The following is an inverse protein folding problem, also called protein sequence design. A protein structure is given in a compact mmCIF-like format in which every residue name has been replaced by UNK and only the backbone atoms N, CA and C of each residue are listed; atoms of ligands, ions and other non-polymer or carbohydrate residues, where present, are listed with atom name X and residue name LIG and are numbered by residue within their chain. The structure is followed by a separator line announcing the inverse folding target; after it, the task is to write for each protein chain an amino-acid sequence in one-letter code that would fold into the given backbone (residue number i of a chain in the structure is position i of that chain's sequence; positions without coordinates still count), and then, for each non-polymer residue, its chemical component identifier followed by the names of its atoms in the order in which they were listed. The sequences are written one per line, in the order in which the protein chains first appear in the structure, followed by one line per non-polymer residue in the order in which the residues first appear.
data_IF_124244566675
#
_entry.id   IF_124244566675
#
_cell.length_a   1.000
_cell.length_b   1.000
_cell.length_c   1.000
_cell.angle_alpha   90.00
_cell.angle_beta   90.00
_cell.angle_gamma   90.00
#
_symmetry.space_group_name_H-M   'P 1'
#
loop_
_entity.id
_entity.type
_entity.pdbx_description
1 polymer ?
#
# COMPACT_ATOMS: atom_id res chain seq x y z
N UNK A 1 -2.32 1.08 21.17
CA UNK A 1 -3.29 1.60 20.41
C UNK A 1 -4.56 1.60 21.03
N UNK A 2 -5.62 2.44 21.42
CA UNK A 2 -6.30 1.84 21.98
C UNK A 2 -7.73 1.59 20.41
N UNK A 3 -9.05 0.92 20.83
CA UNK A 3 -10.07 0.17 19.40
C UNK A 3 -10.46 1.97 19.17
N UNK A 4 -10.87 2.73 19.47
CA UNK A 4 -11.42 3.59 18.91
C UNK A 4 -10.49 4.62 17.79
N UNK A 5 -8.84 4.80 18.11
CA UNK A 5 -8.26 5.61 17.75
C UNK A 5 -7.74 4.74 16.19
N UNK A 6 -7.62 3.53 16.77
CA UNK A 6 -7.29 2.54 15.48
C UNK A 6 -8.16 2.59 14.34
N UNK A 7 -9.53 2.46 14.80
CA UNK A 7 -11.11 2.18 13.63
C UNK A 7 -10.56 3.41 12.97
N UNK A 8 -10.49 4.54 13.78
CA UNK A 8 -10.31 5.91 13.04
C UNK A 8 -9.07 6.05 11.78
N UNK A 9 -8.04 5.61 12.40
CA UNK A 9 -6.88 5.35 11.30
C UNK A 9 -7.40 5.06 10.27
N UNK A 10 -7.95 3.31 10.30
CA UNK A 10 -8.05 2.57 9.18
C UNK A 10 -9.21 2.92 8.70
N UNK A 11 -10.20 3.32 8.91
CA UNK A 11 -11.23 4.25 8.30
C UNK A 11 -10.89 5.69 7.08
N UNK A 12 -10.01 6.37 7.89
CA UNK A 12 -8.66 7.32 7.09
C UNK A 12 -8.20 6.81 6.04
N UNK A 13 -7.61 5.93 6.23
CA UNK A 13 -6.50 5.18 5.38
C UNK A 13 -7.33 4.55 4.03
N UNK A 14 -8.69 3.44 4.39
CA UNK A 14 -9.55 3.05 3.23
C UNK A 14 -9.95 4.00 2.82
N UNK A 15 -10.23 5.11 2.90
CA UNK A 15 -10.31 6.51 2.00
C UNK A 15 -9.44 6.63 0.76
N UNK A 16 -8.07 6.60 1.49
CA UNK A 16 -7.11 7.21 0.33
C UNK A 16 -6.97 5.69 -0.55
N UNK A 17 -7.28 4.36 0.07
CA UNK A 17 -7.45 3.20 -0.90
C UNK A 17 -8.16 3.60 -2.66
N UNK A 18 -8.69 4.41 -1.71
CA UNK A 18 -9.94 4.67 -3.45
C UNK A 18 -9.26 5.51 -4.19
N UNK A 19 -8.05 6.26 -4.42
CA UNK A 19 -7.17 7.18 -4.99
C UNK A 19 -6.95 6.30 -5.71
N UNK A 20 -6.70 6.46 -7.55
CA UNK A 20 -5.92 6.18 -8.77
C UNK A 20 -4.77 5.96 -8.64
N UNK A 21 -4.12 4.64 -8.83
CA UNK A 21 -2.71 4.30 -8.66
C UNK A 21 -2.24 5.08 -9.95
N UNK A 22 -0.81 5.47 -9.80
CA UNK A 22 -0.13 6.37 -10.36
C UNK A 22 0.07 5.44 -12.07
N UNK A 23 0.01 6.15 -13.02
CA UNK A 23 -0.13 5.42 -14.40
C UNK A 23 1.27 4.55 -14.58
N UNK A 24 1.15 3.25 -15.24
CA UNK A 24 1.83 2.47 -14.70
C UNK A 24 2.55 1.89 -13.76
N UNK A 25 2.56 2.45 -12.51
CA UNK A 25 2.81 2.25 -11.71
C UNK A 25 1.49 1.27 -10.53
N UNK A 26 1.89 0.25 -10.09
CA UNK A 26 0.20 -0.66 -8.96
C UNK A 26 0.68 0.10 -7.70
N UNK A 27 0.53 1.64 -7.46
CA UNK A 27 0.74 2.20 -6.71
C UNK A 27 0.59 3.52 -6.42
N UNK A 28 0.65 4.40 -5.16
CA UNK A 28 0.30 5.19 -4.94
C UNK A 28 1.01 5.75 -3.95
N UNK A 29 1.32 7.23 -4.00
CA UNK A 29 1.92 8.40 -3.61
C UNK A 29 2.40 8.12 -1.91
N UNK A 30 3.18 8.28 -1.17
CA UNK A 30 3.04 8.03 0.42
C UNK A 30 2.90 9.01 1.05
N UNK A 31 3.25 10.03 0.58
CA UNK A 31 2.42 11.48 0.71
C UNK A 31 0.70 11.34 0.62
N UNK A 32 0.12 10.98 -0.16
CA UNK A 32 -1.17 10.71 0.35
C UNK A 32 -2.21 9.93 1.73
N UNK A 33 -1.04 9.50 1.96
CA UNK A 33 -0.96 8.57 3.50
C UNK A 33 -1.76 9.66 4.52
N UNK A 34 -2.36 9.34 5.58
CA UNK A 34 -3.09 10.24 6.63
C UNK A 34 -2.04 10.05 7.41
N UNK A 35 -1.41 9.23 7.80
CA UNK A 35 -0.64 8.56 8.96
C UNK A 35 0.70 7.73 8.19
N UNK A 36 2.11 7.66 9.15
CA UNK A 36 3.20 6.60 8.92
C UNK A 36 2.48 5.55 8.62
N UNK A 37 3.37 4.87 7.32
CA UNK A 37 3.01 3.39 7.54
C UNK A 37 2.90 2.14 9.44
N UNK A 38 4.13 2.61 9.30
CA UNK A 38 4.15 2.01 10.98
C UNK A 38 2.94 1.93 11.84
N UNK A 39 2.27 3.35 11.58
CA UNK A 39 0.84 3.65 12.75
C UNK A 39 -0.31 3.03 12.02
N UNK A 40 -0.39 3.05 10.51
CA UNK A 40 -1.01 2.59 10.21
C UNK A 40 -1.35 0.58 10.24
N UNK A 41 0.17 0.11 10.09
CA UNK A 41 -0.04 -1.12 10.48
C UNK A 41 -0.35 -1.59 11.59
N UNK A 42 -0.01 -0.60 12.66
CA UNK A 42 -0.20 -1.09 13.90
C UNK A 42 -1.97 -0.80 14.13
N UNK A 43 -2.11 0.23 13.49
CA UNK A 43 -4.00 0.16 13.45
C UNK A 43 -5.11 -1.09 13.25
N UNK A 44 -4.34 -1.41 11.99
CA UNK A 44 -4.97 -2.55 11.57
C UNK A 44 -4.75 -3.96 12.11
N UNK A 45 -3.40 -4.18 12.88
CA UNK A 45 -3.35 -4.98 13.78
C UNK A 45 -4.19 -5.28 14.78
N UNK A 46 -4.54 -4.00 15.52
CA UNK A 46 -5.51 -4.02 16.29
C UNK A 46 -7.21 -4.46 16.30
N UNK A 47 -7.62 -3.99 15.13
CA UNK A 47 -9.04 -4.36 14.37
C UNK A 47 -8.75 -5.76 14.00
N UNK A 48 -7.60 -6.09 13.16
CA UNK A 48 -7.67 -7.84 13.45
C UNK A 48 -7.58 -8.64 14.25
N UNK A 49 -6.86 -7.95 15.40
CA UNK A 49 -6.94 -8.70 17.03
C UNK A 49 -8.60 -8.62 17.40
N UNK A 50 -9.13 -7.39 17.20
CA UNK A 50 -10.57 -7.31 18.01
C UNK A 50 -11.83 -8.38 16.80
N UNK A 51 -11.34 -8.40 15.45
CA UNK A 51 -12.66 -8.82 14.57
C UNK A 51 -12.07 -10.76 14.57
N UNK A 52 -10.64 -10.93 14.67
CA UNK A 52 -10.54 -12.59 14.84
C UNK A 52 -10.74 -12.80 16.13
N UNK A 53 -11.12 -11.99 17.31
CA UNK A 53 -11.58 -13.00 18.59
C UNK A 53 -12.74 -12.95 18.26
N UNK A 54 -13.40 -12.57 17.85
CA UNK A 54 -15.18 -12.10 18.17
C UNK A 54 -16.07 -13.89 17.65
N UNK A 55 -17.00 -13.88 18.63
CA UNK A 55 -17.53 -14.94 18.17
C UNK A 55 -19.28 -14.33 17.59
N UNK A 56 -19.49 -14.85 16.72
CA UNK A 56 -19.02 -15.23 15.81
C UNK A 56 -17.98 -14.35 15.18
N UNK A 57 -16.37 -14.87 14.24
CA UNK A 57 -15.76 -14.02 13.53
C UNK A 57 -16.21 -13.77 12.00
N UNK A 58 -16.14 -12.19 12.04
CA UNK A 58 -16.17 -11.96 10.60
C UNK A 58 -15.28 -12.23 9.74
N UNK A 59 -15.42 -13.23 8.74
CA UNK A 59 -14.19 -14.05 7.84
C UNK A 59 -14.03 -12.50 6.70
N UNK A 60 -15.20 -12.15 6.34
CA UNK A 60 -15.23 -11.24 5.59
C UNK A 60 -14.32 -9.82 5.86
N UNK A 61 -14.43 -9.22 7.13
CA UNK A 61 -14.00 -8.27 7.23
C UNK A 61 -11.96 -8.43 7.66
N UNK A 62 -12.08 -9.50 8.05
CA UNK A 62 -10.91 -10.28 9.08
C UNK A 62 -10.20 -10.11 7.37
N UNK A 63 -10.94 -11.16 6.16
CA UNK A 63 -9.61 -10.84 4.82
C UNK A 63 -9.52 -9.66 4.47
N UNK A 64 -10.50 -8.84 4.50
CA UNK A 64 -10.74 -7.67 3.91
C UNK A 64 -9.45 -6.42 4.94
N UNK A 65 -9.27 -6.42 5.95
CA UNK A 65 -8.47 -6.33 7.02
C UNK A 65 -6.58 -6.63 6.50
N UNK A 66 -6.25 -8.15 6.57
CA UNK A 66 -5.46 -8.23 5.94
C UNK A 66 -5.02 -7.87 4.49
N UNK A 67 -5.65 -7.95 3.81
CA UNK A 67 -5.87 -7.31 1.85
C UNK A 67 -5.15 -5.74 2.35
N UNK A 68 -5.71 -5.08 3.15
CA UNK A 68 -5.72 -3.58 3.75
C UNK A 68 -4.07 -3.46 4.19
N UNK A 69 -3.56 -4.40 5.07
CA UNK A 69 -2.38 -4.26 5.60
C UNK A 69 -1.49 -4.72 4.16
N UNK A 70 -1.30 -5.25 3.34
CA UNK A 70 -0.68 -5.65 2.64
C UNK A 70 -0.63 -4.47 1.32
N UNK A 71 -2.09 -4.05 1.11
CA UNK A 71 -1.80 -2.55 0.28
C UNK A 71 -0.93 -1.26 0.53
N UNK A 72 -0.68 -1.45 2.01
CA UNK A 72 0.35 -0.45 2.52
C UNK A 72 2.09 -0.71 1.21
N UNK A 73 2.63 -1.85 1.09
CA UNK A 73 3.25 -2.17 0.12
C UNK A 73 3.09 -1.07 -1.29
N UNK A 74 2.10 -0.90 -1.63
CA UNK A 74 1.67 0.15 -2.69
C UNK A 74 1.88 1.46 -2.60
N UNK A 75 2.64 2.01 -1.66
CA UNK A 75 2.51 3.18 -1.05
C UNK A 75 3.80 3.78 -1.14
N UNK A 76 4.58 4.15 -2.53
CA UNK A 76 6.03 4.60 -2.95
C UNK A 76 6.39 6.06 -2.51
N UNK A 77 7.47 6.23 -1.84
CA UNK A 77 8.32 7.34 -2.07
C UNK A 77 7.70 8.10 -3.36
N UNK A 78 7.59 9.35 -2.54
CA UNK A 78 6.73 10.49 -3.88
C UNK A 78 8.39 11.17 -4.90
N UNK A 79 9.64 10.46 -4.48
CA UNK A 79 10.92 10.66 -5.11
C UNK A 79 10.68 9.90 -6.17
N UNK A 80 10.45 8.32 -6.00
CA UNK A 80 10.56 7.52 -6.74
C UNK A 80 9.75 7.49 -7.51
N UNK A 81 9.09 8.29 -8.27
CA UNK A 81 8.14 8.35 -9.19
C UNK A 81 8.06 9.23 -10.08
N UNK A 82 8.66 9.23 -11.55
CA UNK A 82 9.54 10.60 -12.33
C UNK A 82 7.59 9.76 -13.23
N UNK A 83 6.99 11.02 -13.36
CA UNK A 83 5.96 11.37 -14.08
C UNK A 83 6.35 11.52 -15.86
N UNK A 84 5.76 11.03 -16.79
CA UNK A 84 6.33 10.79 -17.93
C UNK A 84 5.59 12.53 -18.37
N UNK A 85 6.51 13.20 -18.81
CA UNK A 85 6.23 14.62 -19.03
C UNK A 85 6.38 14.56 -20.89
N UNK A 86 5.22 14.98 -21.10
CA UNK A 86 5.06 14.30 -22.42
C UNK A 86 5.47 15.53 -23.48
N UNK A 87 4.92 16.70 -22.97
CA UNK A 87 6.14 18.18 -23.62
C UNK A 87 7.36 17.96 -23.39
N UNK A 88 8.15 17.28 -22.52
CA UNK A 88 9.95 17.26 -22.71
C UNK A 88 10.23 15.79 -23.48
N UNK A 89 9.10 14.68 -23.71
CA UNK A 89 9.52 13.36 -24.39
C UNK A 89 9.49 14.09 -26.01
N UNK A 90 8.13 15.05 -26.23
CA UNK A 90 7.87 15.27 -27.86
C UNK A 90 8.87 16.65 -27.83
N UNK A 91 9.64 17.32 -27.35
CA UNK A 91 10.55 17.76 -27.74
C UNK A 91 11.70 17.19 -27.72
N UNK A 92 12.38 15.48 -27.31
CA UNK A 92 13.23 15.37 -27.34
C UNK A 92 13.74 14.14 -29.02
N UNK A 93 14.91 14.26 -28.94
CA UNK A 93 15.21 13.92 -30.76
C UNK A 93 14.82 12.77 -30.91
N UNK A 94 14.48 11.76 -29.27
CA UNK A 94 14.11 10.21 -29.36
C UNK A 94 12.79 9.78 -28.75
N UNK A 95 11.71 10.38 -28.98
CA UNK A 95 10.53 10.20 -28.35
C UNK A 95 10.22 8.96 -27.57
N UNK A 96 10.62 7.87 -28.29
CA UNK A 96 10.30 6.26 -27.81
C UNK A 96 11.62 5.85 -27.36
N UNK A 97 12.70 6.44 -27.07
CA UNK A 97 14.04 6.12 -26.12
C UNK A 97 13.79 6.52 -24.75
N UNK A 98 12.74 8.28 -24.85
CA UNK A 98 12.18 8.57 -23.82
C UNK A 98 10.93 7.66 -23.02
N UNK A 99 9.97 7.64 -23.57
CA UNK A 99 9.24 6.74 -23.27
C UNK A 99 9.71 4.99 -22.80
N UNK A 100 10.68 4.10 -23.74
CA UNK A 100 11.20 3.34 -22.67
C UNK A 100 11.52 3.55 -21.80
N UNK A 101 12.54 4.30 -21.66
CA UNK A 101 13.02 4.79 -20.24
C UNK A 101 12.60 4.91 -18.96
N UNK A 102 11.02 5.30 -19.37
CA UNK A 102 10.06 5.61 -18.05
C UNK A 102 9.46 4.48 -17.88
N UNK A 103 8.89 3.66 -19.00
CA UNK A 103 8.53 2.01 -18.43
C UNK A 103 9.77 1.62 -17.81
N UNK A 104 10.49 1.60 -17.82
CA UNK A 104 11.77 0.79 -17.42
C UNK A 104 11.92 1.48 -16.03
N UNK A 105 12.03 2.46 -15.58
CA UNK A 105 11.86 2.75 -13.94
C UNK A 105 10.80 2.49 -13.42
N UNK A 106 9.83 2.58 -13.94
CA UNK A 106 8.16 1.76 -13.39
C UNK A 106 8.31 0.47 -13.27
N UNK A 107 8.61 0.07 -14.08
CA UNK A 107 9.03 -1.62 -13.81
C UNK A 107 10.01 -2.15 -12.31
N UNK A 108 10.68 -1.20 -12.62
CA UNK A 108 11.89 -0.94 -10.78
C UNK A 108 10.92 -0.81 -9.88
N UNK A 109 10.12 0.02 -9.96
CA UNK A 109 8.58 0.78 -8.75
C UNK A 109 7.74 -0.70 -8.05
N UNK A 110 7.68 -1.47 -9.38
CA UNK A 110 6.58 -2.29 -9.79
C UNK A 110 7.29 -3.83 -8.48
N UNK A 111 8.82 -3.84 -9.15
CA UNK A 111 9.42 -4.31 -8.97
C UNK A 111 9.50 -4.88 -6.82
N UNK A 112 9.75 -3.32 -6.50
CA UNK A 112 10.00 -2.72 -5.32
C UNK A 112 9.08 -3.04 -4.04
N UNK A 113 7.57 -2.66 -4.87
CA UNK A 113 6.08 -2.86 -4.58
C UNK A 113 5.95 -5.14 -4.19
N UNK A 114 6.29 -5.28 -5.02
CA UNK A 114 6.64 -6.94 -4.97
C UNK A 114 6.92 -7.37 -3.92
N UNK A 115 8.37 -6.76 -3.65
CA UNK A 115 9.08 -7.34 -2.73
C UNK A 115 8.71 -6.86 -1.50
N UNK A 116 8.26 -5.52 -1.47
CA UNK A 116 7.48 -5.05 -0.17
C UNK A 116 6.18 -5.84 0.20
N UNK A 117 5.30 -6.69 -0.67
CA UNK A 117 4.52 -6.88 -0.35
C UNK A 117 5.01 -8.77 0.31
N UNK A 118 5.66 -9.02 0.02
CA UNK A 118 6.46 -9.84 0.40
C UNK A 118 6.59 -10.03 1.76
N UNK A 119 7.63 -9.34 2.30
CA UNK A 119 8.07 -8.83 3.40
C UNK A 119 6.29 -8.61 4.37
N UNK A 120 5.75 -7.80 3.76
CA UNK A 120 4.56 -7.37 4.66
C UNK A 120 3.25 -8.49 4.98
N UNK A 121 3.48 -10.16 3.81
CA UNK A 121 2.96 -11.46 3.78
C UNK A 121 4.07 -12.06 5.11
N UNK A 122 4.94 -11.78 5.60
CA UNK A 122 5.81 -12.47 6.34
C UNK A 122 4.86 -11.99 8.11
N UNK A 123 5.48 -10.42 8.45
CA UNK A 123 4.91 -9.65 9.13
C UNK A 123 3.74 -9.99 9.72
N UNK A 124 2.64 -10.11 8.36
CA UNK A 124 1.04 -10.67 8.95
C UNK A 124 0.98 -12.06 9.12
N UNK A 125 1.35 -12.98 8.44
CA UNK A 125 1.65 -14.29 9.19
C UNK A 125 2.25 -14.33 10.48
N UNK A 126 3.38 -14.14 10.82
CA UNK A 126 3.65 -13.71 12.14
C UNK A 126 2.93 -13.58 13.20
N UNK A 127 2.41 -12.04 12.90
CA UNK A 127 1.14 -11.46 13.40
C UNK A 127 -0.03 -12.68 14.20
N UNK A 128 -0.58 -12.65 12.89
CA UNK A 128 -1.27 -13.72 13.49
C UNK A 128 -1.33 -14.85 13.91
N UNK A 129 -0.05 -15.65 13.44
CA UNK A 129 0.28 -16.77 14.33
C UNK A 129 0.58 -16.71 16.01
N UNK A 130 1.01 -15.60 16.09
CA UNK A 130 1.55 -15.50 17.70
C UNK A 130 0.30 -14.89 18.61
N UNK A 131 -0.73 -14.39 17.65
CA UNK A 131 -2.35 -13.99 18.29
C UNK A 131 -3.20 -14.81 17.65
N UNK A 132 -2.90 -16.35 17.64
CA UNK A 132 -3.97 -17.53 17.07
C UNK A 132 -5.11 -16.79 16.03
N UNK A 133 -5.08 -15.90 15.78
CA UNK A 133 -6.04 -15.66 14.55
C UNK A 133 -5.85 -16.32 13.12
#
# INVERSE_FOLDING_TARGET
MNIETALKIVKEYGVILKEDPIKNIQGRLLSLLPYDKDTIKEAIKVDLTYVGTAEPRDEKLFKTLQLSFLQLASFVPDKSVIPFKVDIALGAEDVCHSYYNYLVECEKVNKDIIEQTSLLVEELDLFCQDNGL
#
